data_IF_815744048357
#
_entry.id   IF_815744048357
#
_cell.length_a   1.000
_cell.length_b   1.000
_cell.length_c   1.000
_cell.angle_alpha   90.00
_cell.angle_beta   90.00
_cell.angle_gamma   90.00
#
_symmetry.space_group_name_H-M   'P 1'
#
loop_
_entity.id
_entity.type
_entity.pdbx_description
1 polymer ?
#
# COMPACT_ATOMS: atom_id res chain seq x y z
N UNK A 1 -4.51 -6.22 11.06
CA UNK A 1 -5.55 -5.73 10.25
C UNK A 1 -6.20 -4.06 10.49
N UNK A 2 -6.39 -3.78 11.81
CA UNK A 2 -6.70 -3.05 12.50
C UNK A 2 -6.18 -1.75 12.27
N UNK A 3 -4.40 -2.10 12.64
CA UNK A 3 -3.74 -1.01 13.10
C UNK A 3 -3.42 -0.34 11.09
N UNK A 4 -3.99 -1.40 10.09
CA UNK A 4 -3.35 -0.87 8.89
C UNK A 4 -4.75 -0.09 7.82
N UNK A 5 -5.39 -0.18 8.72
CA UNK A 5 -7.11 0.29 8.52
C UNK A 5 -7.34 1.59 9.11
N UNK A 6 -6.51 1.81 10.05
CA UNK A 6 -6.14 3.10 10.95
C UNK A 6 -5.60 3.99 10.28
N UNK A 7 -4.49 3.52 9.43
CA UNK A 7 -3.53 4.23 8.99
C UNK A 7 -3.73 4.72 7.97
N UNK A 8 -4.62 3.86 6.78
CA UNK A 8 -4.93 4.43 5.50
C UNK A 8 -5.79 5.33 6.13
N UNK A 9 -6.96 5.61 7.26
CA UNK A 9 -7.95 6.51 7.22
C UNK A 9 -7.28 8.09 7.89
N UNK A 10 -6.16 7.82 8.73
CA UNK A 10 -5.33 8.96 8.54
C UNK A 10 -4.36 9.41 8.00
N UNK A 11 -3.67 8.70 7.21
CA UNK A 11 -2.53 9.08 6.22
C UNK A 11 -3.45 9.45 4.58
N UNK A 12 -4.68 8.75 4.42
CA UNK A 12 -5.46 9.28 3.20
C UNK A 12 -6.58 10.08 3.59
N UNK A 13 -7.55 9.41 4.51
CA UNK A 13 -8.50 10.02 4.02
C UNK A 13 -9.52 8.53 3.71
N UNK A 14 -9.34 7.85 3.62
CA UNK A 14 -9.83 7.00 2.89
C UNK A 14 -10.64 5.26 4.22
N UNK A 15 -11.31 4.93 3.54
CA UNK A 15 -11.43 3.65 4.75
C UNK A 15 -13.05 2.85 4.08
N UNK A 16 -13.33 1.73 4.31
CA UNK A 16 -14.16 0.91 4.64
C UNK A 16 -13.36 -0.17 3.30
N UNK A 17 -14.03 -0.64 2.51
CA UNK A 17 -14.10 -1.40 1.83
C UNK A 17 -13.84 -2.86 2.09
N UNK A 18 -13.10 -3.29 1.09
CA UNK A 18 -12.58 -5.22 0.99
C UNK A 18 -11.12 -5.10 1.50
N UNK A 19 -10.87 -5.52 2.54
CA UNK A 19 -9.61 -5.97 3.00
C UNK A 19 -8.78 -7.25 3.05
N UNK A 20 -7.71 -7.40 2.09
CA UNK A 20 -7.23 -8.66 1.92
C UNK A 20 -5.75 -9.00 2.71
N UNK A 21 -5.20 -9.66 3.12
CA UNK A 21 -3.64 -9.83 3.57
C UNK A 21 -3.27 -10.48 2.11
N UNK A 22 -2.01 -9.52 1.40
CA UNK A 22 -1.69 -10.66 -0.05
C UNK A 22 -0.10 -11.23 0.23
N UNK A 23 0.37 -10.44 1.00
CA UNK A 23 2.15 -10.78 1.53
C UNK A 23 2.41 -10.54 2.82
N UNK A 24 3.24 -11.69 3.28
CA UNK A 24 3.94 -11.21 4.40
C UNK A 24 5.69 -11.19 3.91
N UNK A 25 6.43 -10.84 4.22
CA UNK A 25 7.74 -10.78 3.91
C UNK A 25 8.68 -10.10 5.20
N UNK A 26 10.12 -10.39 4.78
CA UNK A 26 10.79 -9.67 5.85
C UNK A 26 11.85 -8.66 5.14
N UNK A 27 11.88 -7.41 5.84
CA UNK A 27 13.84 -6.36 4.55
C UNK A 27 14.80 -7.10 5.05
N UNK A 28 14.98 -8.25 5.98
CA UNK A 28 16.50 -8.47 6.13
C UNK A 28 16.01 -9.90 7.34
N UNK A 29 15.76 -10.88 6.56
CA UNK A 29 15.62 -12.30 7.18
C UNK A 29 16.64 -13.02 8.45
N UNK A 30 18.29 -12.58 7.57
CA UNK A 30 19.45 -12.79 8.31
C UNK A 30 19.47 -12.22 9.74
N UNK A 31 18.92 -11.23 9.88
CA UNK A 31 19.02 -10.31 10.81
C UNK A 31 18.46 -9.83 11.86
N UNK A 32 17.04 -10.12 11.26
CA UNK A 32 15.50 -9.46 12.15
C UNK A 32 14.42 -10.61 11.98
N UNK A 33 13.79 -11.14 12.96
CA UNK A 33 12.61 -11.54 13.03
C UNK A 33 11.03 -10.82 12.69
N UNK A 34 11.27 -9.54 12.85
CA UNK A 34 10.40 -8.73 12.55
C UNK A 34 9.64 -9.25 10.98
N UNK A 35 8.45 -9.06 10.99
CA UNK A 35 7.20 -9.64 9.28
C UNK A 35 6.70 -8.20 8.99
N UNK A 36 6.34 -8.20 7.89
CA UNK A 36 5.85 -6.87 7.79
C UNK A 36 4.59 -7.32 7.12
N UNK A 37 3.36 -7.49 7.33
CA UNK A 37 2.03 -7.84 6.47
C UNK A 37 1.74 -6.95 5.64
N UNK A 38 1.42 -7.14 4.26
CA UNK A 38 1.05 -6.06 3.30
C UNK A 38 -0.54 -6.56 2.94
N UNK A 39 -1.20 -5.47 2.95
CA UNK A 39 -2.87 -5.62 2.84
C UNK A 39 -2.94 -4.99 1.19
N UNK A 40 -3.84 -5.32 0.84
CA UNK A 40 -4.86 -4.25 -0.27
C UNK A 40 -6.17 -4.20 0.59
N UNK A 41 -6.63 -3.13 -0.36
CA UNK A 41 -8.34 -2.77 0.21
C UNK A 41 -8.87 -2.47 -1.07
N UNK A 42 -9.88 -2.74 -1.41
CA UNK A 42 -10.40 -2.49 -2.69
C UNK A 42 -11.85 -2.01 -2.12
N UNK A 43 -12.49 -0.93 -2.75
CA UNK A 43 -13.59 -0.38 -2.72
C UNK A 43 -13.48 0.53 -1.93
N UNK A 44 -12.69 1.29 -1.32
CA UNK A 44 -12.68 2.13 -0.65
C UNK A 44 -13.23 3.09 -0.65
N UNK A 45 -13.53 3.83 0.13
CA UNK A 45 -14.29 5.22 0.46
C UNK A 45 -13.31 6.65 0.70
N UNK A 46 -13.66 7.49 0.71
CA UNK A 46 -13.07 8.81 0.69
C UNK A 46 -14.18 9.23 1.90
N UNK A 47 -13.73 9.34 2.83
CA UNK A 47 -14.56 9.53 4.23
C UNK A 47 -14.52 10.92 5.07
N UNK A 48 -12.62 10.86 4.30
CA UNK A 48 -12.45 12.45 5.79
C UNK A 48 -10.93 12.98 5.40
N UNK A 49 -10.77 14.41 5.61
CA UNK A 49 -9.57 14.53 5.04
C UNK A 49 -8.26 13.91 5.95
N UNK A 50 -7.06 14.40 5.60
CA UNK A 50 -5.58 13.38 6.27
C UNK A 50 -5.93 14.00 7.36
N UNK A 51 -5.30 12.89 8.35
CA UNK A 51 -5.24 13.50 9.66
C UNK A 51 -3.71 13.24 9.88
N UNK A 52 -2.85 13.65 9.49
CA UNK A 52 -1.12 13.40 9.84
C UNK A 52 -0.79 13.77 11.36
N UNK A 53 0.25 12.98 11.95
CA UNK A 53 0.77 13.84 12.66
C UNK A 53 1.68 15.19 12.22
N UNK A 54 2.40 15.78 13.47
CA UNK A 54 3.13 16.79 13.49
C UNK A 54 4.45 16.77 11.92
N UNK A 55 4.96 15.37 12.09
CA UNK A 55 6.26 15.07 11.48
C UNK A 55 5.91 14.07 9.94
N UNK A 56 4.42 14.21 9.57
CA UNK A 56 4.47 13.49 8.59
C UNK A 56 4.31 14.24 7.74
N UNK A 57 4.47 14.12 6.41
CA UNK A 57 4.60 14.92 5.02
C UNK A 57 4.34 14.31 3.79
N UNK A 58 2.30 13.55 4.01
CA UNK A 58 2.56 13.06 3.25
C UNK A 58 1.27 13.29 2.06
N UNK A 59 1.33 13.01 0.58
CA UNK A 59 0.23 13.91 -0.13
C UNK A 59 0.24 11.87 -1.51
N UNK A 60 -1.14 12.55 -1.15
CA UNK A 60 -1.94 11.66 -1.99
C UNK A 60 -1.98 11.80 -3.22
N UNK A 61 -1.51 10.52 -4.00
CA UNK A 61 -1.57 10.19 -5.67
C UNK A 61 -2.70 9.37 -6.01
N UNK A 62 -4.25 9.81 -6.78
CA UNK A 62 -5.06 8.97 -7.15
C UNK A 62 -4.10 8.34 -8.44
N UNK A 63 -4.17 7.43 -8.98
CA UNK A 63 -3.16 6.89 -10.36
C UNK A 63 -4.45 5.94 -10.85
N UNK A 64 -4.02 5.74 -12.37
CA UNK A 64 -4.94 4.67 -13.29
C UNK A 64 -3.84 3.85 -12.91
N UNK A 65 -4.33 2.51 -13.32
CA UNK A 65 -3.52 1.14 -13.23
C UNK A 65 -2.63 0.92 -14.08
N UNK A 66 -2.86 2.01 -15.58
CA UNK A 66 -1.88 2.02 -16.33
C UNK A 66 -1.08 3.31 -15.92
N UNK A 67 -1.11 4.00 -15.34
CA UNK A 67 0.06 5.13 -14.63
C UNK A 67 0.61 4.00 -13.50
N UNK A 68 0.00 3.42 -12.70
CA UNK A 68 1.00 2.49 -12.01
C UNK A 68 1.43 1.46 -12.09
N UNK A 69 1.42 0.83 -13.15
CA UNK A 69 2.58 -0.25 -14.25
C UNK A 69 3.34 0.73 -14.79
N UNK A 70 3.17 2.01 -15.31
CA UNK A 70 4.28 2.59 -15.43
C UNK A 70 5.67 2.75 -15.15
N UNK A 71 4.82 3.49 -13.55
CA UNK A 71 5.47 3.66 -12.99
C UNK A 71 6.72 2.66 -12.03
N UNK A 72 5.89 1.01 -12.18
CA UNK A 72 6.93 -0.16 -11.81
C UNK A 72 7.93 -0.48 -12.52
N UNK A 73 7.60 -0.26 -14.13
CA UNK A 73 8.33 -0.25 -15.27
C UNK A 73 9.68 0.41 -15.34
N UNK A 74 9.43 1.67 -14.78
CA UNK A 74 10.46 2.82 -15.33
C UNK A 74 11.33 2.98 -13.63
N UNK A 75 10.98 1.87 -12.31
CA UNK A 75 11.33 1.60 -11.33
C UNK A 75 11.46 3.09 -10.24
N UNK A 76 10.14 3.84 -10.61
CA UNK A 76 9.38 4.98 -10.23
C UNK A 76 9.04 4.81 -8.71
N UNK A 77 8.74 3.46 -7.87
CA UNK A 77 8.61 3.30 -6.54
C UNK A 77 9.50 2.49 -6.25
N UNK A 78 10.35 3.03 -5.19
CA UNK A 78 11.71 2.78 -4.58
C UNK A 78 11.87 1.50 -3.67
N UNK A 79 10.46 2.22 -3.51
CA UNK A 79 10.51 1.17 -1.86
C UNK A 79 10.16 -0.51 -1.94
N UNK A 80 10.94 -1.24 -1.88
CA UNK A 80 10.96 -2.52 -1.94
C UNK A 80 10.06 -3.22 -1.95
N UNK A 81 9.32 -2.87 -0.89
CA UNK A 81 7.97 -3.50 0.07
C UNK A 81 7.02 -2.71 -0.72
N UNK A 82 6.77 -2.33 -1.13
CA UNK A 82 5.72 -1.47 -2.03
C UNK A 82 5.82 -1.67 -3.19
N UNK A 83 7.02 -1.41 -4.11
CA UNK A 83 7.14 -2.40 -5.62
C UNK A 83 6.59 -3.54 -4.97
N UNK A 84 7.12 -3.95 -4.44
CA UNK A 84 6.91 -6.00 -4.39
C UNK A 84 5.69 -6.44 -4.21
N UNK A 85 4.91 -5.44 -3.28
CA UNK A 85 3.08 -5.54 -2.62
C UNK A 85 2.03 -5.60 -4.44
N UNK A 86 2.62 -4.31 -4.84
CA UNK A 86 2.06 -3.87 -5.84
C UNK A 86 1.68 -5.03 -7.10
N UNK A 87 3.11 -5.40 -7.18
CA UNK A 87 3.70 -6.64 -8.46
C UNK A 87 2.79 -7.60 -7.98
N UNK A 88 2.82 -7.90 -6.81
CA UNK A 88 1.71 -9.34 -6.14
C UNK A 88 0.59 -9.29 -6.31
N UNK A 89 0.07 -7.79 -6.23
CA UNK A 89 -1.40 -7.89 -6.45
C UNK A 89 -1.43 -7.85 -7.78
N UNK A 90 -1.11 -7.21 -8.76
CA UNK A 90 -1.17 -6.94 -10.24
C UNK A 90 -1.27 -8.95 -10.68
N UNK A 91 0.02 -9.06 -10.53
CA UNK A 91 0.01 -10.75 -10.83
C UNK A 91 -1.16 -11.57 -10.51
N UNK A 92 -1.67 -11.67 -9.09
CA UNK A 92 -2.77 -11.91 -8.72
C UNK A 92 -4.14 -12.09 -9.20
N UNK A 93 -4.15 -10.73 -9.65
CA UNK A 93 -5.57 -10.03 -10.48
C UNK A 93 -5.48 -10.02 -12.26
N UNK A 94 -4.09 -10.99 -13.02
CA UNK A 94 -4.27 -11.06 -14.24
C UNK A 94 -3.72 -9.67 -14.51
N UNK A 95 -3.27 -8.58 -14.14
CA UNK A 95 -3.35 -7.30 -14.92
C UNK A 95 -2.19 -7.00 -15.62
N UNK A 96 -1.21 -7.96 -15.23
CA UNK A 96 -0.21 -8.21 -15.70
C UNK A 96 0.57 -8.99 -16.74
#
# INVERSE_FOLDING_TARGET
MVSAQRELLEETGYANGNWEQIMVTSANPGTHTNRTYCFVATDVEKVSAQHLEATEDITVYLLSLEEVKDLLYKDGILQSMHAATIWKYLAMNNLI
#
